data_IF_310271754859
#
_entry.id   IF_310271754859
#
_cell.length_a   1.000
_cell.length_b   1.000
_cell.length_c   1.000
_cell.angle_alpha   90.00
_cell.angle_beta   90.00
_cell.angle_gamma   90.00
#
_symmetry.space_group_name_H-M   'P 1'
#
loop_
_entity.id
_entity.type
_entity.pdbx_description
1 polymer ?
#
# COMPACT_ATOMS: atom_id res chain seq x y z
N UNK A 1 -7.94 -37.71 16.03
CA UNK A 1 -8.70 -36.84 15.64
C UNK A 1 -8.44 -35.84 16.72
N UNK A 2 -8.17 -35.75 18.09
CA UNK A 2 -7.66 -34.93 19.04
C UNK A 2 -6.58 -33.99 18.72
N UNK A 3 -5.32 -33.95 18.41
CA UNK A 3 -4.53 -33.49 18.31
C UNK A 3 -4.36 -32.32 16.82
N UNK A 4 -5.05 -33.04 16.21
CA UNK A 4 -5.02 -31.77 15.13
C UNK A 4 -6.14 -30.66 15.60
N UNK A 5 -7.05 -30.68 15.95
CA UNK A 5 -7.83 -29.85 16.82
C UNK A 5 -7.22 -28.34 17.26
N UNK A 6 -6.29 -29.71 18.88
CA UNK A 6 -5.31 -28.56 19.65
C UNK A 6 -4.30 -27.78 18.96
N UNK A 7 -3.75 -27.95 18.04
CA UNK A 7 -2.91 -27.56 17.12
C UNK A 7 -3.67 -26.37 15.86
N UNK A 8 -4.39 -26.65 15.04
CA UNK A 8 -5.29 -25.79 14.69
C UNK A 8 -5.78 -24.67 15.67
N UNK A 9 -6.96 -24.83 17.04
CA UNK A 9 -6.86 -24.24 17.91
C UNK A 9 -5.59 -23.03 18.93
N UNK A 10 -4.76 -23.81 18.77
CA UNK A 10 -3.79 -22.94 19.04
C UNK A 10 -3.16 -22.35 18.18
N UNK A 11 -3.35 -22.63 16.93
CA UNK A 11 -2.86 -20.99 16.24
C UNK A 11 -3.83 -20.51 15.42
N UNK A 12 -4.73 -20.98 16.11
CA UNK A 12 -5.90 -19.29 15.63
C UNK A 12 -5.59 -18.51 16.93
N UNK A 13 -5.66 -18.94 18.49
CA UNK A 13 -5.09 -18.57 19.20
C UNK A 13 -3.87 -17.73 19.49
N UNK A 14 -2.82 -17.85 18.57
CA UNK A 14 -1.67 -17.69 18.60
C UNK A 14 -2.52 -16.07 17.54
N UNK A 15 -2.85 -16.37 16.35
CA UNK A 15 -3.31 -15.26 15.20
C UNK A 15 -3.79 -14.30 15.95
N UNK A 16 -5.11 -14.42 17.03
CA UNK A 16 -5.33 -14.07 17.50
C UNK A 16 -4.75 -12.79 18.76
N UNK A 17 -3.87 -13.16 19.22
CA UNK A 17 -2.98 -12.40 19.86
C UNK A 17 -2.07 -11.41 19.54
N UNK A 18 -1.96 -11.52 18.23
CA UNK A 18 -0.68 -10.81 17.18
C UNK A 18 -1.61 -9.80 16.46
N UNK A 19 -2.88 -9.45 16.48
CA UNK A 19 -3.66 -8.79 15.90
C UNK A 19 -4.18 -7.67 15.73
N UNK A 20 -3.10 -6.81 15.85
CA UNK A 20 -3.32 -5.14 15.86
C UNK A 20 -2.32 -4.34 14.90
N UNK A 21 -2.94 -4.24 13.70
CA UNK A 21 -2.21 -2.96 12.72
C UNK A 21 -2.58 -2.12 13.14
N UNK A 22 -1.60 -1.03 12.56
CA UNK A 22 -1.34 0.40 12.91
C UNK A 22 -2.51 1.09 11.64
N UNK A 23 -3.17 2.03 12.29
CA UNK A 23 -4.06 2.46 11.01
C UNK A 23 -2.72 3.71 10.64
N UNK A 24 -2.96 3.82 9.46
CA UNK A 24 -2.31 5.02 8.80
C UNK A 24 -3.05 5.83 8.37
N UNK A 25 -3.10 7.17 8.99
CA UNK A 25 -3.62 8.65 8.58
C UNK A 25 -3.70 9.10 6.99
N UNK A 26 -2.89 8.53 6.42
CA UNK A 26 -2.36 9.09 4.95
C UNK A 26 -2.46 8.00 4.09
N UNK A 27 -3.33 8.15 3.31
CA UNK A 27 -3.59 7.13 1.86
C UNK A 27 -2.07 6.11 1.84
N UNK A 28 -2.52 5.20 1.98
CA UNK A 28 -1.30 4.00 1.47
C UNK A 28 -2.18 3.18 0.63
N UNK A 29 -1.59 3.78 -1.26
CA UNK A 29 -2.28 3.08 -2.65
C UNK A 29 -0.92 2.16 -2.75
N UNK A 30 -1.56 0.68 -3.46
CA UNK A 30 -0.78 0.15 -4.35
C UNK A 30 -0.34 0.66 -5.34
N UNK A 31 -1.15 1.96 -5.78
CA UNK A 31 0.09 2.69 -7.05
C UNK A 31 0.90 3.22 -6.82
N UNK A 32 1.65 3.78 -7.79
CA UNK A 32 0.86 3.38 -9.37
C UNK A 32 2.17 2.07 -9.88
N UNK A 33 2.81 1.77 -9.17
CA UNK A 33 3.21 0.51 -9.40
C UNK A 33 2.53 -1.08 -9.14
N UNK A 34 3.10 -1.88 -9.43
CA UNK A 34 2.48 -3.38 -9.24
C UNK A 34 2.77 -4.17 -8.09
N UNK A 35 3.46 -3.55 -7.38
CA UNK A 35 3.87 -4.13 -5.70
C UNK A 35 3.11 -3.65 -4.99
N UNK A 36 2.35 -4.70 -4.08
CA UNK A 36 1.92 -3.74 -2.96
C UNK A 36 2.32 -3.92 -1.61
N UNK A 37 1.68 -2.74 -0.79
CA UNK A 37 2.62 -2.58 0.69
C UNK A 37 1.87 -3.70 1.48
N UNK A 38 2.84 -3.64 2.12
CA UNK A 38 2.62 -4.44 3.85
C UNK A 38 1.17 -4.13 4.47
N UNK A 39 0.70 -3.28 4.57
CA UNK A 39 0.22 -2.46 5.30
C UNK A 39 -0.99 -2.51 4.98
N UNK A 40 -2.34 -3.14 5.84
CA UNK A 40 -3.34 -2.93 5.67
C UNK A 40 -4.66 -1.64 5.74
N UNK A 41 -5.27 -2.15 5.04
CA UNK A 41 -6.37 -0.49 5.55
C UNK A 41 -7.04 -0.81 6.52
N UNK A 42 -7.14 -0.07 7.40
CA UNK A 42 -8.28 -0.15 8.82
C UNK A 42 -9.79 -0.59 8.31
N UNK A 43 -10.34 -1.37 9.41
CA UNK A 43 -11.56 -1.61 9.31
C UNK A 43 -12.43 -0.02 9.11
N UNK A 44 -13.74 0.07 8.43
CA UNK A 44 -14.56 1.30 8.12
C UNK A 44 -13.45 2.12 6.66
N UNK A 45 -12.77 1.88 6.30
CA UNK A 45 -11.36 2.58 5.46
C UNK A 45 -11.99 1.98 3.87
N UNK A 46 -12.32 2.57 3.36
CA UNK A 46 -12.35 2.30 1.74
C UNK A 46 -11.84 2.76 0.68
N UNK A 47 -11.07 2.24 0.05
CA UNK A 47 -10.04 2.56 -1.37
C UNK A 47 -10.43 2.77 -2.52
N UNK A 48 -10.27 3.35 -3.58
CA UNK A 48 -10.66 3.36 -4.31
C UNK A 48 -9.55 3.79 -5.65
N UNK A 49 -8.99 3.03 -6.21
CA UNK A 49 -7.55 3.17 -6.89
C UNK A 49 -7.92 3.35 -8.36
N UNK A 50 -7.31 3.84 -9.22
CA UNK A 50 -7.75 3.73 -11.11
C UNK A 50 -7.06 4.49 -11.74
N UNK A 51 -6.44 3.52 -12.74
CA UNK A 51 -5.83 4.54 -13.53
C UNK A 51 -5.40 3.91 -14.82
N UNK A 52 -4.59 4.78 -15.88
CA UNK A 52 -5.28 4.54 -17.71
C UNK A 52 -4.02 4.57 -17.90
N UNK A 53 -3.32 3.69 -18.86
CA UNK A 53 -2.44 3.52 -19.07
C UNK A 53 -2.34 3.11 -21.05
N UNK A 54 -1.02 3.85 -21.56
CA UNK A 54 -1.38 3.29 -22.91
C UNK A 54 0.05 1.94 -23.17
N UNK A 55 -0.25 1.38 -24.01
CA UNK A 55 1.07 0.13 -23.72
C UNK A 55 1.06 0.41 -25.21
N UNK A 56 2.29 -0.61 -25.41
CA UNK A 56 2.89 -0.74 -26.83
C UNK A 56 3.63 -2.15 -26.36
N UNK A 57 3.40 -3.01 -27.50
CA UNK A 57 3.78 -4.50 -27.26
C UNK A 57 4.69 -5.13 -28.49
N UNK A 58 5.90 -5.40 -28.56
CA UNK A 58 6.85 -5.98 -29.87
C UNK A 58 7.34 -7.21 -29.68
N UNK A 59 6.81 -8.11 -30.19
CA UNK A 59 7.66 -9.67 -30.37
C UNK A 59 8.20 -9.80 -31.81
N UNK A 60 8.96 -8.89 -32.66
CA UNK A 60 9.43 -8.99 -33.79
C UNK A 60 9.70 -10.25 -34.47
N UNK A 61 10.29 -11.09 -33.06
CA UNK A 61 10.53 -12.72 -33.72
C UNK A 61 9.64 -13.94 -33.68
N UNK A 62 8.24 -13.40 -33.37
CA UNK A 62 7.15 -13.95 -33.62
C UNK A 62 6.26 -13.65 -34.63
N UNK A 63 6.18 -13.90 -35.39
CA UNK A 63 5.40 -13.08 -36.74
C UNK A 63 5.78 -11.70 -37.17
N UNK A 64 6.56 -10.96 -36.57
CA UNK A 64 6.67 -9.47 -36.41
C UNK A 64 5.54 -9.08 -35.89
N UNK A 65 4.70 -10.02 -34.83
CA UNK A 65 3.78 -9.27 -33.82
C UNK A 65 3.95 -7.90 -33.06
N UNK A 66 3.23 -6.91 -33.26
CA UNK A 66 2.99 -5.65 -32.59
C UNK A 66 1.35 -5.61 -31.81
N UNK A 67 1.41 -5.20 -30.76
CA UNK A 67 -0.02 -4.79 -30.36
C UNK A 67 0.37 -4.02 -29.14
N UNK A 68 -0.65 -2.61 -29.77
CA UNK A 68 -0.56 -1.44 -29.04
C UNK A 68 -2.15 -0.94 -28.73
N UNK A 69 -2.46 0.08 -27.21
CA UNK A 69 -3.83 -0.46 -27.13
C UNK A 69 -3.52 0.32 -25.75
N UNK A 70 -4.58 0.34 -25.23
CA UNK A 70 -5.36 1.56 -23.84
C UNK A 70 -5.21 0.62 -22.45
N UNK A 71 -4.87 0.42 -21.41
CA UNK A 71 -5.63 -0.22 -20.64
C UNK A 71 -6.08 0.50 -19.17
N UNK A 72 -7.11 -0.09 -19.01
CA UNK A 72 -7.84 0.92 -17.54
C UNK A 72 -7.25 0.09 -16.51
N UNK A 73 -7.26 -0.08 -15.04
CA UNK A 73 -7.02 -0.64 -14.04
C UNK A 73 -8.00 -0.03 -12.74
N UNK A 74 -8.36 -1.11 -12.19
CA UNK A 74 -9.82 -0.50 -10.74
C UNK A 74 -9.15 -1.56 -9.87
N UNK A 75 -9.03 -1.06 -8.71
CA UNK A 75 -8.91 -1.77 -7.47
C UNK A 75 -9.35 -0.86 -6.38
N UNK A 76 -10.08 -2.01 -6.02
CA UNK A 76 -10.80 -1.48 -4.72
C UNK A 76 -10.69 -2.64 -3.28
N UNK A 77 -10.47 -2.04 -2.24
CA UNK A 77 -9.46 -2.02 -0.87
C UNK A 77 -10.45 -1.89 0.39
N UNK A 78 -10.95 -2.68 1.08
CA UNK A 78 -11.58 -2.15 2.11
C UNK A 78 -11.05 -3.32 2.95
N UNK A 79 -10.45 -2.52 5.10
CA UNK A 79 -10.60 -3.18 5.72
C UNK A 79 -11.84 -3.74 6.35
N UNK A 80 -11.31 -5.25 6.77
CA UNK A 80 -12.88 -6.15 7.46
C UNK A 80 -12.59 -5.75 9.03
N UNK A 81 -13.58 -6.43 9.46
CA UNK A 81 -13.59 -6.85 10.97
C UNK A 81 -12.44 -6.42 11.35
N UNK A 82 -10.90 -7.16 11.30
CA UNK A 82 -10.08 -6.97 12.08
C UNK A 82 -9.24 -6.07 11.39
N UNK A 83 -7.99 -5.18 11.86
CA UNK A 83 -7.60 -4.07 11.79
C UNK A 83 -6.00 -4.31 10.59
N UNK A 84 -6.29 -5.17 10.88
CA UNK A 84 -4.63 -6.71 9.91
C UNK A 84 -5.58 -6.89 8.69
N UNK A 85 -6.53 -7.36 8.22
CA UNK A 85 -7.04 -8.08 7.56
C UNK A 85 -8.07 -6.99 6.40
N UNK A 86 -7.59 -7.11 5.35
CA UNK A 86 -7.73 -6.41 4.18
C UNK A 86 -8.57 -7.37 3.25
N UNK A 87 -9.41 -6.73 2.36
CA UNK A 87 -10.60 -7.33 1.26
C UNK A 87 -9.84 -6.14 -0.03
N UNK A 88 -9.32 -7.18 -1.41
CA UNK A 88 -8.58 -6.43 -2.50
C UNK A 88 -9.31 -7.06 -3.88
N UNK A 89 -10.42 -6.04 -4.30
CA UNK A 89 -10.54 -6.87 -5.84
C UNK A 89 -10.31 -5.58 -6.37
N UNK A 90 -9.21 -6.40 -7.95
CA UNK A 90 -8.52 -5.75 -8.83
C UNK A 90 -8.99 -5.98 -10.19
N UNK A 91 -9.49 -5.23 -11.20
CA UNK A 91 -9.69 -5.30 -12.49
C UNK A 91 -8.44 -4.56 -13.47
N UNK A 92 -8.35 -5.95 -14.26
CA UNK A 92 -7.16 -4.88 -15.43
C UNK A 92 -8.28 -5.06 -16.95
N UNK A 93 -8.41 -4.26 -16.86
CA UNK A 93 -9.26 -4.15 -18.37
C UNK A 93 -8.50 -3.57 -19.60
N UNK A 94 -8.58 -3.96 -21.03
CA UNK A 94 -7.90 -3.71 -22.13
C UNK A 94 -8.61 -3.34 -23.16
N UNK A 95 -7.92 -2.54 -24.15
CA UNK A 95 -8.37 -2.40 -25.68
C UNK A 95 -7.03 -1.93 -26.10
N UNK A 96 -7.15 -3.06 -27.20
CA UNK A 96 -5.83 -3.14 -28.33
C UNK A 96 -5.85 -3.28 -29.32
N UNK A 97 -5.04 -3.21 -30.53
CA UNK A 97 -4.99 -4.02 -31.72
C UNK A 97 -3.75 -5.01 -31.91
N UNK A 98 -4.00 -6.37 -31.64
CA UNK A 98 -2.80 -6.99 -31.87
C UNK A 98 -2.45 -7.00 -33.80
N UNK A 99 -1.49 -6.69 -34.42
CA UNK A 99 -1.22 -6.98 -35.64
C UNK A 99 0.08 -8.10 -35.86
N UNK A 100 0.08 -8.97 -37.04
CA UNK A 100 0.93 -9.89 -37.18
C UNK A 100 1.11 -10.45 -38.57
N UNK A 101 2.24 -10.85 -38.74
CA UNK A 101 2.40 -11.62 -40.24
C UNK A 101 2.28 -12.78 -40.37
N UNK A 102 1.17 -13.08 -41.08
CA UNK A 102 0.44 -14.41 -41.68
C UNK A 102 0.99 -14.83 -42.81
N UNK A 103 1.28 -16.11 -43.61
CA UNK A 103 1.58 -16.74 -44.94
C UNK A 103 0.78 -15.53 -46.10
N UNK A 104 -0.77 -15.42 -45.80
CA UNK A 104 -1.47 -14.49 -46.74
C UNK A 104 -1.62 -13.10 -46.12
N UNK A 105 -0.68 -12.58 -45.19
CA UNK A 105 0.06 -11.05 -45.05
C UNK A 105 -0.46 -11.01 -43.98
N UNK A 106 -0.28 -9.78 -43.56
CA UNK A 106 -0.51 -8.96 -42.16
C UNK A 106 -2.17 -9.22 -41.48
N UNK A 107 -2.04 -9.67 -40.91
CA UNK A 107 -3.36 -9.44 -40.31
C UNK A 107 -3.65 -8.91 -39.07
N UNK A 108 -5.31 -8.39 -38.81
CA UNK A 108 -5.24 -7.62 -37.85
C UNK A 108 -5.89 -7.96 -36.98
N UNK A 109 -6.26 -8.51 -35.36
CA UNK A 109 -7.01 -8.30 -34.18
C UNK A 109 -7.12 -7.20 -33.67
N UNK A 110 -8.69 -6.80 -33.33
CA UNK A 110 -8.80 -5.51 -32.28
C UNK A 110 -9.57 -6.52 -31.21
N UNK A 111 -8.92 -6.88 -30.29
CA UNK A 111 -9.26 -7.16 -28.76
C UNK A 111 -9.47 -5.68 -27.69
N UNK A 112 -10.97 -6.45 -26.88
CA UNK A 112 -11.37 -5.47 -25.88
C UNK A 112 -12.09 -6.54 -24.65
N UNK A 113 -11.46 -6.32 -23.77
CA UNK A 113 -11.59 -6.97 -22.12
C UNK A 113 -10.74 -7.47 -21.51
N UNK A 114 -11.09 -8.34 -20.35
CA UNK A 114 -10.66 -8.24 -19.14
C UNK A 114 -9.08 -8.98 -19.27
N UNK A 115 -7.86 -8.38 -18.93
CA UNK A 115 -6.58 -8.82 -18.67
C UNK A 115 -6.58 -9.74 -17.30
N UNK A 116 -7.36 -9.03 -16.24
CA UNK A 116 -6.77 -9.89 -15.07
C UNK A 116 -7.77 -9.10 -14.24
N UNK A 117 -8.63 -10.07 -13.21
CA UNK A 117 -9.50 -9.84 -12.41
C UNK A 117 -9.46 -10.92 -11.62
N UNK A 118 -9.15 -10.33 -10.56
CA UNK A 118 -8.72 -11.12 -9.07
C UNK A 118 -9.52 -9.94 -7.83
N UNK A 119 -9.81 -11.44 -6.93
CA UNK A 119 -10.76 -10.80 -5.85
C UNK A 119 -9.26 -11.96 -4.44
N UNK A 120 -8.99 -11.44 -3.76
CA UNK A 120 -8.08 -11.48 -2.26
C UNK A 120 -8.28 -10.86 -1.01
N UNK A 121 -7.63 -11.70 -0.25
CA UNK A 121 -7.37 -11.37 0.93
C UNK A 121 -5.92 -11.13 1.47
N UNK A 122 -5.83 -9.75 1.79
CA UNK A 122 -4.43 -9.95 2.81
C UNK A 122 -4.28 -9.70 4.06
N UNK A 123 -3.67 -10.12 4.88
CA UNK A 123 -3.48 -10.19 6.54
C UNK A 123 -2.20 -9.66 6.81
N UNK A 124 -1.73 -8.66 7.60
CA UNK A 124 -0.45 -8.37 8.61
C UNK A 124 -0.32 -9.01 9.49
N UNK A 125 0.77 -9.95 9.38
CA UNK A 125 1.12 -10.97 10.32
C UNK A 125 2.08 -9.97 11.49
N UNK A 126 3.00 -9.31 10.53
CA UNK A 126 3.87 -8.80 12.17
C UNK A 126 4.24 -7.16 11.57
N UNK A 127 4.58 -6.20 12.36
CA UNK A 127 4.15 -5.00 12.20
C UNK A 127 5.80 -3.85 13.01
N UNK A 128 6.45 -4.61 12.83
CA UNK A 128 7.62 -3.95 13.91
C UNK A 128 7.37 -2.57 14.10
N UNK A 129 6.91 -1.51 13.66
CA UNK A 129 6.70 -0.29 14.03
C UNK A 129 5.38 -0.22 15.00
N UNK A 130 4.97 -1.38 14.95
CA UNK A 130 3.74 -1.12 16.49
C UNK A 130 4.51 -1.53 17.91
N UNK A 131 5.82 -1.85 17.99
CA UNK A 131 6.96 -1.67 19.16
C UNK A 131 7.19 -0.43 19.26
N UNK A 132 6.87 0.74 20.00
CA UNK A 132 7.51 2.00 20.04
C UNK A 132 8.27 2.32 20.58
N UNK A 133 8.78 0.76 22.02
CA UNK A 133 10.20 1.02 22.21
C UNK A 133 11.37 0.91 21.37
N UNK A 134 10.89 -0.40 20.64
CA UNK A 134 12.49 -0.26 19.60
C UNK A 134 12.75 1.17 18.76
N UNK A 135 11.90 2.24 18.80
CA UNK A 135 11.88 3.15 17.70
C UNK A 135 12.31 4.44 18.71
N UNK A 136 12.66 4.31 19.95
CA UNK A 136 12.88 5.26 20.79
C UNK A 136 14.01 5.89 20.29
N UNK A 137 13.94 7.38 20.01
CA UNK A 137 14.77 8.59 19.97
C UNK A 137 16.05 7.97 20.65
N UNK A 138 17.40 8.48 20.43
CA UNK A 138 18.52 8.20 21.51
C UNK A 138 18.71 9.74 21.75
N UNK A 139 18.18 9.97 23.07
CA UNK A 139 17.83 11.32 23.19
C UNK A 139 19.46 12.10 23.66
N UNK A 140 20.36 10.77 23.86
CA UNK A 140 21.67 11.63 24.62
C UNK A 140 22.67 11.54 23.03
N UNK A 141 22.18 10.86 21.78
CA UNK A 141 23.40 10.77 21.09
C UNK A 141 22.98 11.14 19.32
N UNK A 142 22.93 12.14 18.99
CA UNK A 142 22.32 12.27 17.95
C UNK A 142 23.19 11.28 16.56
N UNK A 143 24.96 11.32 16.78
CA UNK A 143 24.61 10.03 15.74
C UNK A 143 23.96 8.68 16.43
N UNK A 144 23.53 8.78 17.41
CA UNK A 144 22.90 6.87 17.14
C UNK A 144 21.19 6.83 16.53
N UNK A 145 21.19 8.43 16.27
CA UNK A 145 19.79 8.65 15.32
C UNK A 145 19.65 8.49 13.79
N UNK A 146 21.43 9.01 13.44
CA UNK A 146 21.70 9.33 11.95
C UNK A 146 21.81 7.68 11.63
N UNK A 147 21.53 7.48 10.25
CA UNK A 147 22.07 6.16 9.67
C UNK A 147 21.12 5.42 9.63
N UNK A 148 21.43 4.31 9.16
CA UNK A 148 20.49 2.74 9.12
C UNK A 148 20.99 1.93 10.28
N UNK A 149 19.95 1.57 11.36
CA UNK A 149 20.08 0.77 12.25
C UNK A 149 19.74 -0.18 12.39
N UNK A 150 20.13 -1.58 12.64
CA UNK A 150 19.81 -3.26 12.02
C UNK A 150 18.20 -3.27 12.44
N UNK A 151 17.73 -2.66 12.95
CA UNK A 151 15.96 -2.67 13.65
C UNK A 151 15.43 -2.26 12.57
N UNK A 152 16.14 -1.04 11.63
CA UNK A 152 15.58 -0.95 10.51
C UNK A 152 15.43 -2.15 9.29
N UNK A 153 16.01 -3.02 9.41
CA UNK A 153 15.95 -3.99 8.51
C UNK A 153 15.43 -5.12 9.03
N UNK A 154 14.12 -4.98 9.82
CA UNK A 154 13.33 -5.64 10.12
C UNK A 154 12.00 -5.33 9.60
N UNK A 155 11.45 -6.12 8.41
CA UNK A 155 10.41 -5.72 7.85
C UNK A 155 9.13 -6.12 8.74
N UNK A 156 7.99 -4.98 8.38
CA UNK A 156 6.82 -5.71 8.40
C UNK A 156 6.49 -6.70 7.40
N UNK A 157 5.64 -7.64 7.52
CA UNK A 157 5.24 -8.95 7.10
C UNK A 157 3.97 -8.83 6.56
N UNK A 158 3.36 -9.46 5.22
CA UNK A 158 1.77 -9.60 5.16
C UNK A 158 2.20 -10.84 4.03
N UNK A 159 1.02 -11.40 4.16
CA UNK A 159 0.42 -12.83 3.10
C UNK A 159 -0.90 -12.41 2.36
N UNK A 160 -1.32 -12.46 1.02
CA UNK A 160 -1.95 -11.96 -0.08
C UNK A 160 -2.40 -13.47 -0.33
N UNK A 161 -3.40 -13.86 -0.19
CA UNK A 161 -4.25 -15.14 -0.57
C UNK A 161 -5.62 -14.46 -2.17
N UNK A 162 -5.70 -14.92 -3.03
CA UNK A 162 -6.71 -14.29 -3.70
C UNK A 162 -6.79 -15.64 -5.29
N UNK A 163 -7.79 -15.34 -5.95
CA UNK A 163 -8.10 -15.73 -6.76
C UNK A 163 -8.11 -15.07 -8.03
N UNK A 164 -7.71 -15.81 -9.06
CA UNK A 164 -8.15 -15.01 -10.41
C UNK A 164 -9.45 -15.53 -10.71
N UNK A 165 -9.97 -14.63 -11.63
CA UNK A 165 -11.41 -15.07 -12.02
C UNK A 165 -11.68 -14.90 -13.82
N UNK A 166 -10.96 -15.92 -14.80
CA UNK A 166 -10.68 -15.56 -15.91
C UNK A 166 -11.72 -15.26 -16.92
N UNK A 167 -13.14 -14.96 -16.65
CA UNK A 167 -14.25 -15.05 -17.36
C UNK A 167 -14.26 -14.38 -18.44
N UNK A 168 -13.89 -14.50 -19.60
CA UNK A 168 -13.63 -13.65 -20.88
C UNK A 168 -12.20 -12.98 -21.10
N UNK A 169 -11.28 -13.64 -20.27
CA UNK A 169 -9.86 -12.77 -20.58
C UNK A 169 -9.44 -13.25 -21.89
N UNK A 170 -9.30 -11.73 -22.76
CA UNK A 170 -8.31 -11.60 -23.68
C UNK A 170 -6.81 -11.79 -23.85
N UNK A 171 -6.20 -12.68 -22.25
CA UNK A 171 -4.57 -12.29 -22.57
C UNK A 171 -4.70 -13.60 -21.64
N UNK A 172 -4.71 -14.97 -21.74
CA UNK A 172 -4.64 -16.19 -20.90
C UNK A 172 -3.36 -15.58 -20.81
N UNK A 173 -3.18 -16.39 -19.02
CA UNK A 173 -1.92 -16.46 -18.10
C UNK A 173 -1.33 -15.11 -18.28
N UNK A 174 -1.90 -13.61 -19.10
CA UNK A 174 -1.27 -12.55 -19.02
C UNK A 174 -0.46 -12.09 -20.27
N UNK A 175 -0.38 -13.60 -21.11
CA UNK A 175 0.77 -13.30 -22.43
C UNK A 175 -0.71 -12.64 -23.23
N UNK A 176 -0.11 -11.40 -24.13
CA UNK A 176 -0.51 -10.44 -25.16
C UNK A 176 -0.93 -11.15 -26.17
N UNK A 177 0.42 -12.52 -26.56
CA UNK A 177 0.37 -12.69 -27.81
C UNK A 177 0.39 -14.14 -27.82
N UNK A 178 -0.95 -14.72 -26.93
CA UNK A 178 -1.43 -15.85 -27.00
C UNK A 178 -2.01 -16.31 -27.97
N UNK A 179 -2.72 -15.70 -28.90
CA UNK A 179 -3.21 -16.08 -30.32
C UNK A 179 -2.57 -16.63 -31.41
N UNK A 180 -1.63 -15.99 -31.17
CA UNK A 180 -0.25 -16.21 -32.63
C UNK A 180 0.47 -17.47 -31.75
N UNK A 181 0.49 -17.83 -30.58
CA UNK A 181 1.25 -19.05 -30.33
C UNK A 181 0.13 -20.16 -30.26
N UNK A 182 -1.40 -20.38 -30.24
CA UNK A 182 -2.57 -20.69 -30.58
C UNK A 182 -2.64 -21.51 -32.23
N UNK A 183 -1.95 -20.50 -33.15
CA UNK A 183 -1.93 -20.93 -34.42
C UNK A 183 -1.21 -22.37 -34.57
N UNK A 184 0.31 -22.59 -33.35
CA UNK A 184 1.15 -23.53 -33.48
C UNK A 184 1.15 -24.56 -32.05
N UNK A 185 0.09 -24.11 -31.11
CA UNK A 185 -0.04 -25.27 -30.55
C UNK A 185 -1.53 -25.54 -30.12
N UNK A 186 -2.18 -26.70 -29.44
CA UNK A 186 -3.76 -26.42 -28.81
C UNK A 186 -3.70 -25.31 -27.75
N UNK A 187 -5.28 -24.49 -28.05
CA UNK A 187 -5.53 -23.95 -27.83
C UNK A 187 -5.19 -23.51 -25.88
N UNK A 188 -4.42 -22.17 -25.91
CA UNK A 188 -3.96 -21.63 -24.52
C UNK A 188 -5.07 -21.34 -23.66
N UNK A 189 -5.86 -22.70 -23.09
CA UNK A 189 -7.13 -22.43 -22.40
C UNK A 189 -6.79 -21.98 -20.59
N UNK A 190 -6.99 -21.22 -20.24
CA UNK A 190 -6.91 -20.93 -18.52
C UNK A 190 -8.02 -21.20 -18.23
N UNK A 191 -7.76 -21.53 -16.69
CA UNK A 191 -8.61 -22.41 -15.77
C UNK A 191 -9.55 -20.93 -15.50
N UNK A 192 -11.04 -21.55 -15.24
CA UNK A 192 -12.02 -19.94 -14.94
C UNK A 192 -11.58 -19.40 -13.32
N UNK A 193 -11.15 -20.23 -12.89
CA UNK A 193 -10.36 -20.05 -11.68
C UNK A 193 -9.21 -20.10 -11.19
N UNK A 194 -8.40 -19.88 -10.43
CA UNK A 194 -7.09 -20.48 -10.56
C UNK A 194 -6.46 -19.44 -8.74
N UNK A 195 -5.86 -19.76 -8.22
CA UNK A 195 -5.33 -19.21 -7.18
C UNK A 195 -3.93 -18.23 -7.41
N UNK A 196 -3.99 -17.16 -6.38
CA UNK A 196 -2.32 -16.28 -6.27
C UNK A 196 -2.08 -16.62 -4.74
N UNK A 197 -1.17 -16.34 -4.90
CA UNK A 197 -0.43 -16.71 -3.13
C UNK A 197 0.89 -15.34 -3.49
N UNK A 198 0.98 -15.11 -1.73
CA UNK A 198 2.56 -13.49 -2.06
C UNK A 198 2.19 -13.53 -0.61
N UNK A 199 3.92 -13.39 -0.59
CA UNK A 199 4.63 -12.83 0.88
C UNK A 199 4.63 -11.77 -0.05
N UNK A 200 4.49 -10.38 0.95
CA UNK A 200 4.67 -9.07 1.72
C UNK A 200 5.78 -8.39 2.49
N UNK A 201 6.65 -7.96 1.72
CA UNK A 201 7.55 -7.14 2.75
C UNK A 201 7.60 -5.93 2.83
N UNK A 202 7.94 -5.30 3.87
CA UNK A 202 8.15 -3.77 3.68
C UNK A 202 8.97 -3.29 5.28
N UNK A 203 10.30 -2.63 4.32
CA UNK A 203 11.41 -1.77 5.26
C UNK A 203 11.29 -0.28 4.99
N UNK A 204 11.30 0.23 6.02
CA UNK A 204 11.64 2.17 6.18
C UNK A 204 12.74 2.39 6.90
N UNK A 205 13.28 3.16 5.95
CA UNK A 205 15.18 3.65 6.20
C UNK A 205 14.87 4.64 6.08
N UNK A 206 16.13 5.42 6.55
CA UNK A 206 16.57 6.94 6.37
C UNK A 206 15.86 7.97 6.39
N UNK A 207 14.84 7.64 7.52
CA UNK A 207 13.67 8.42 7.96
C UNK A 207 12.48 8.53 7.13
N UNK A 208 12.83 7.93 5.84
CA UNK A 208 11.33 8.07 4.86
C UNK A 208 11.28 7.01 3.69
N UNK A 209 12.32 6.35 3.33
CA UNK A 209 12.73 5.60 2.48
C UNK A 209 11.51 4.07 2.62
N UNK A 210 10.79 3.70 1.42
CA UNK A 210 10.06 2.37 1.88
C UNK A 210 10.70 1.41 0.89
N UNK A 211 11.04 0.67 1.06
CA UNK A 211 11.38 -0.76 0.44
C UNK A 211 10.43 -1.65 0.42
N UNK A 212 9.24 -2.19 -0.91
CA UNK A 212 8.32 -3.07 -0.32
C UNK A 212 9.26 -4.07 -1.62
N UNK A 213 8.95 -5.32 -0.92
CA UNK A 213 8.90 -6.50 -1.61
C UNK A 213 7.80 -7.89 -1.93
N UNK A 214 7.52 -8.28 -2.88
CA UNK A 214 6.41 -9.26 -3.02
C UNK A 214 7.28 -10.15 -3.82
N UNK A 215 6.89 -11.33 -3.30
CA UNK A 215 7.28 -12.83 -3.82
C UNK A 215 6.23 -13.73 -3.54
N UNK A 216 5.28 -14.50 -4.73
CA UNK A 216 4.73 -15.24 -4.83
C UNK A 216 4.51 -15.96 -6.39
N UNK A 217 3.40 -16.76 -6.41
CA UNK A 217 2.93 -17.50 -7.51
C UNK A 217 1.09 -17.10 -7.80
N UNK A 218 1.51 -17.14 -9.17
CA UNK A 218 -0.19 -16.82 -9.78
C UNK A 218 -0.36 -17.99 -10.42
N UNK A 219 -1.61 -18.58 -11.09
CA UNK A 219 -2.29 -19.11 -11.62
C UNK A 219 -2.29 -20.49 -11.06
N UNK A 220 -2.05 -20.49 -10.02
CA UNK A 220 -2.02 -21.95 -8.76
C UNK A 220 -3.07 -23.15 -9.12
N UNK A 221 -2.78 -24.28 -9.41
CA UNK A 221 -3.42 -25.31 -9.50
C UNK A 221 -3.88 -24.86 -11.35
N UNK A 222 -3.27 -23.99 -12.10
CA UNK A 222 -3.31 -24.01 -13.50
C UNK A 222 -2.14 -24.68 -13.94
N UNK A 223 -2.36 -25.15 -15.54
CA UNK A 223 -1.38 -25.42 -16.66
C UNK A 223 0.00 -24.92 -16.81
N UNK A 224 0.22 -23.37 -16.75
CA UNK A 224 1.10 -22.21 -16.40
C UNK A 224 1.09 -21.57 -15.38
N UNK A 225 1.67 -22.24 -14.48
CA UNK A 225 1.72 -21.19 -13.09
C UNK A 225 2.51 -20.20 -13.14
N UNK A 226 3.04 -19.20 -12.86
CA UNK A 226 3.50 -18.04 -12.72
C UNK A 226 4.64 -17.87 -11.66
N UNK A 227 5.77 -17.54 -11.58
CA UNK A 227 6.32 -17.28 -10.30
C UNK A 227 6.48 -15.70 -10.81
N UNK A 228 6.10 -14.75 -9.51
CA UNK A 228 6.31 -13.20 -9.30
C UNK A 228 6.96 -12.51 -8.78
N UNK A 229 7.70 -11.84 -8.61
CA UNK A 229 8.76 -11.37 -8.00
C UNK A 229 8.86 -9.60 -8.07
N UNK A 230 7.89 -9.07 -7.23
CA UNK A 230 8.34 -7.23 -7.04
C UNK A 230 8.88 -6.54 -6.23
N UNK A 231 9.81 -5.35 -6.24
CA UNK A 231 10.82 -4.44 -5.64
C UNK A 231 10.24 -3.18 -5.65
N UNK A 232 9.88 -2.49 -5.23
CA UNK A 232 10.08 -1.06 -5.46
C UNK A 232 10.23 -0.11 -3.71
N UNK A 233 11.25 0.88 -4.64
CA UNK A 233 12.03 1.24 -3.77
C UNK A 233 11.01 2.94 -4.07
N UNK A 234 10.55 2.98 -2.80
CA UNK A 234 9.57 4.98 -2.64
C UNK A 234 10.76 5.85 -2.11
N UNK A 235 11.05 7.12 -2.99
CA UNK A 235 11.79 7.88 -2.84
C UNK A 235 11.19 9.13 -2.72
N UNK A 236 11.85 10.21 -1.28
CA UNK A 236 10.76 11.09 -0.80
C UNK A 236 11.45 12.55 -1.18
N UNK A 237 10.94 13.19 -2.50
CA UNK A 237 11.52 14.25 -2.48
C UNK A 237 11.00 15.78 -1.85
N UNK A 238 9.92 15.59 -1.72
CA UNK A 238 9.08 16.30 -0.59
C UNK A 238 8.33 16.21 0.38
N UNK A 239 7.81 16.64 1.04
CA UNK A 239 6.46 16.29 2.07
C UNK A 239 5.21 15.59 1.13
N UNK A 240 4.77 15.99 0.01
CA UNK A 240 3.43 15.48 -0.59
C UNK A 240 4.45 14.90 -2.42
N UNK A 241 5.57 14.87 -2.21
CA UNK A 241 6.02 14.61 -3.59
C UNK A 241 7.17 13.37 -3.41
N UNK A 242 6.92 11.96 -3.79
CA UNK A 242 7.39 10.90 -3.95
C UNK A 242 7.82 10.28 -5.59
N UNK A 243 8.93 10.26 -5.47
CA UNK A 243 9.37 9.32 -6.89
C UNK A 243 9.53 7.51 -6.25
N UNK A 244 9.39 7.06 -7.75
CA UNK A 244 9.44 5.58 -7.16
C UNK A 244 10.05 4.59 -8.54
N UNK A 245 11.10 3.76 -7.70
CA UNK A 245 11.75 2.58 -9.02
C UNK A 245 10.97 1.08 -9.14
N UNK A 246 10.46 0.57 -9.72
CA UNK A 246 10.08 -1.04 -9.20
C UNK A 246 10.78 -1.40 -10.43
N UNK A 247 11.59 -2.87 -9.95
CA UNK A 247 11.68 -4.11 -10.88
C UNK A 247 10.19 -5.01 -10.54
N UNK A 248 9.64 -5.51 -11.64
CA UNK A 248 8.87 -6.74 -11.58
C UNK A 248 9.63 -7.52 -12.14
N UNK A 249 9.89 -8.91 -11.84
CA UNK A 249 10.30 -9.91 -12.30
C UNK A 249 8.80 -11.25 -12.61
N UNK A 250 8.53 -11.80 -13.88
CA UNK A 250 7.82 -12.88 -13.78
C UNK A 250 8.58 -14.08 -14.46
N UNK A 251 8.10 -14.94 -14.35
CA UNK A 251 8.88 -16.49 -15.01
C UNK A 251 7.66 -17.52 -14.94
N UNK A 252 7.21 -18.05 -16.23
CA UNK A 252 6.45 -19.37 -16.49
C UNK A 252 6.54 -20.00 -17.36
N UNK A 253 6.25 -20.83 -17.90
CA UNK A 253 6.55 -21.85 -19.24
C UNK A 253 6.14 -21.26 -20.11
N UNK A 254 5.54 -20.16 -20.13
CA UNK A 254 5.41 -19.09 -21.52
C UNK A 254 5.79 -18.45 -21.81
N UNK A 255 6.44 -17.86 -20.81
CA UNK A 255 7.48 -15.98 -21.02
C UNK A 255 8.19 -16.15 -19.33
N UNK A 256 9.49 -14.99 -19.40
CA UNK A 256 10.14 -14.85 -18.39
C UNK A 256 10.78 -13.50 -19.05
N UNK A 257 9.82 -12.45 -18.17
CA UNK A 257 9.87 -11.08 -18.40
C UNK A 257 10.85 -10.49 -17.17
N UNK A 258 11.69 -9.31 -17.48
CA UNK A 258 11.85 -8.01 -16.22
C UNK A 258 11.70 -7.04 -16.73
N UNK A 259 10.74 -6.20 -15.89
CA UNK A 259 10.09 -5.03 -16.53
C UNK A 259 10.68 -4.07 -15.03
N UNK A 260 11.11 -2.86 -15.98
CA UNK A 260 11.60 -1.26 -14.49
C UNK A 260 10.80 -0.44 -15.00
N UNK A 261 10.41 -0.30 -13.90
CA UNK A 261 9.26 0.94 -13.56
C UNK A 261 9.95 2.44 -13.26
N UNK A 262 9.45 3.59 -13.50
CA UNK A 262 10.26 4.57 -13.05
C UNK A 262 8.86 5.73 -12.61
N UNK A 263 8.08 6.43 -11.94
CA UNK A 263 6.99 7.27 -11.58
C UNK A 263 7.32 8.46 -11.00
N UNK A 264 6.41 8.93 -10.21
CA UNK A 264 6.04 9.93 -8.94
C UNK A 264 5.14 9.72 -8.81
N UNK A 265 4.47 10.33 -7.76
CA UNK A 265 3.97 10.28 -6.96
C UNK A 265 3.04 11.78 -6.09
N UNK A 266 2.09 12.38 -6.05
CA UNK A 266 1.71 13.60 -5.53
C UNK A 266 0.17 13.22 -4.84
N UNK A 267 0.43 13.55 -3.69
CA UNK A 267 -0.42 13.30 -2.14
C UNK A 267 -1.15 14.89 -2.61
N UNK A 268 -2.36 15.26 -2.96
CA UNK A 268 -3.68 15.88 -3.02
C UNK A 268 -3.49 16.47 -1.90
N UNK A 269 -4.26 15.87 -0.75
CA UNK A 269 -4.30 15.53 0.26
C UNK A 269 -4.15 14.11 1.40
N UNK A 270 -4.57 14.26 2.21
CA UNK A 270 -4.30 12.99 3.13
C UNK A 270 -5.33 11.24 2.88
N UNK A 271 -6.16 11.69 1.75
CA UNK A 271 -7.31 10.90 1.08
C UNK A 271 -7.47 10.86 -0.30
N UNK A 272 -6.05 11.99 -0.97
CA UNK A 272 -6.36 12.17 -2.46
C UNK A 272 -4.79 11.63 -2.73
N UNK A 273 -4.48 11.10 -3.64
CA UNK A 273 -2.94 10.66 -4.47
C UNK A 273 -3.29 10.40 -5.76
N UNK A 274 -2.66 11.07 -6.63
CA UNK A 274 -2.42 11.01 -8.07
C UNK A 274 -0.85 10.80 -8.63
N UNK A 275 -1.04 9.88 -9.63
CA UNK A 275 0.31 9.12 -9.98
C UNK A 275 0.38 9.19 -11.32
N UNK A 276 1.65 9.00 -11.64
CA UNK A 276 2.25 8.80 -13.10
C UNK A 276 3.16 7.52 -13.06
N UNK A 277 3.52 6.63 -13.90
CA UNK A 277 4.72 5.59 -14.42
C UNK A 277 5.21 5.57 -15.78
N UNK A 278 6.06 5.11 -15.95
CA UNK A 278 6.86 4.96 -17.06
C UNK A 278 7.50 3.32 -17.23
N UNK A 279 7.02 2.22 -17.97
CA UNK A 279 7.49 1.24 -17.51
C UNK A 279 7.91 0.29 -18.97
N UNK A 280 9.28 -0.29 -18.62
CA UNK A 280 9.39 -1.15 -19.84
C UNK A 280 10.31 -2.15 -19.51
N UNK A 281 10.00 -3.02 -20.69
CA UNK A 281 11.19 -4.73 -20.65
C UNK A 281 12.12 -4.65 -20.40
N UNK A 282 13.29 -5.15 -20.03
CA UNK A 282 14.72 -4.85 -19.65
C UNK A 282 15.57 -5.65 -21.49
N UNK A 283 14.56 -6.53 -21.93
CA UNK A 283 14.60 -7.27 -23.26
C UNK A 283 14.12 -6.83 -24.35
N UNK A 284 14.48 -7.29 -25.89
CA UNK A 284 13.95 -6.53 -27.00
C UNK A 284 13.05 -7.38 -27.18
N UNK A 285 12.63 -8.77 -26.76
CA UNK A 285 12.07 -9.84 -27.28
C UNK A 285 11.21 -10.42 -26.18
N UNK A 286 10.28 -10.30 -25.68
CA UNK A 286 9.27 -9.63 -26.37
C UNK A 286 10.03 -8.27 -25.46
N UNK A 287 9.81 -6.94 -26.26
CA UNK A 287 9.90 -5.52 -26.15
C UNK A 287 8.81 -4.91 -25.60
N UNK A 288 8.33 -4.37 -24.07
CA UNK A 288 6.90 -3.87 -23.80
C UNK A 288 7.03 -2.90 -23.15
N UNK A 289 6.39 -2.08 -23.73
CA UNK A 289 6.08 -0.50 -23.06
C UNK A 289 5.00 0.30 -22.71
N UNK A 290 4.72 0.51 -21.35
CA UNK A 290 3.79 1.19 -20.94
C UNK A 290 4.06 2.62 -20.38
N UNK A 291 3.12 3.69 -20.40
CA UNK A 291 2.64 4.79 -19.66
C UNK A 291 1.61 5.00 -18.90
N UNK A 292 1.54 5.51 -17.98
CA UNK A 292 0.08 5.93 -17.07
C UNK A 292 -0.18 6.75 -16.19
N UNK A 293 -1.10 7.01 -15.90
CA UNK A 293 -1.41 7.86 -15.18
C UNK A 293 -2.63 7.29 -14.12
N UNK A 294 -2.98 7.77 -12.99
CA UNK A 294 -3.74 7.25 -11.76
C UNK A 294 -4.34 8.37 -10.72
N UNK A 295 -5.37 7.62 -10.36
CA UNK A 295 -6.35 8.44 -9.28
C UNK A 295 -6.12 7.50 -7.61
N UNK A 296 -5.72 7.56 -7.00
CA UNK A 296 -6.36 7.23 -5.44
C UNK A 296 -7.35 7.89 -4.42
N UNK A 297 -8.28 7.56 -4.52
CA UNK A 297 -9.18 8.18 -3.35
C UNK A 297 -9.81 7.30 -2.33
N UNK A 298 -9.63 7.66 -1.12
CA UNK A 298 -10.03 6.92 0.40
C UNK A 298 -11.35 7.86 1.01
N UNK A 299 -11.69 6.76 1.60
CA UNK A 299 -13.13 7.21 2.60
C UNK A 299 -12.98 6.74 3.47
N UNK A 300 -12.26 7.59 4.43
CA UNK A 300 -12.25 7.06 6.12
C UNK A 300 -13.28 7.45 6.53
N UNK A 301 -13.73 6.27 7.07
CA UNK A 301 -14.80 5.87 8.11
C UNK A 301 -14.28 5.15 8.88
N UNK A 302 -13.04 4.87 9.48
CA UNK A 302 -12.56 4.57 10.82
C UNK A 302 -13.25 4.90 11.82
N UNK A 303 -13.53 3.83 12.75
CA UNK A 303 -14.51 4.09 13.80
C UNK A 303 -13.09 3.55 15.12
N UNK A 304 -12.72 4.31 15.77
CA UNK A 304 -11.95 4.22 16.89
C UNK A 304 -12.43 2.70 17.78
N UNK A 305 -12.98 2.10 17.31
CA UNK A 305 -13.58 0.50 18.68
C UNK A 305 -12.56 -0.13 18.02
N UNK A 306 -11.97 -0.24 17.10
CA UNK A 306 -10.81 -0.82 16.99
C UNK A 306 -9.32 -0.51 17.53
N UNK A 307 -9.37 0.05 18.14
CA UNK A 307 -7.96 1.06 18.78
C UNK A 307 -7.26 0.04 19.99
N UNK A 308 -6.66 -0.54 19.70
CA UNK A 308 -6.12 -1.07 21.35
C UNK A 308 -6.64 -0.06 22.49
N UNK A 309 -6.86 -0.83 23.70
CA UNK A 309 -7.20 -0.19 25.00
C UNK A 309 -6.47 0.83 25.80
N UNK A 310 -4.59 0.54 25.20
CA UNK A 310 -4.04 1.20 25.30
C UNK A 310 -3.95 2.60 24.87
N UNK A 311 -3.77 2.55 23.56
CA UNK A 311 -3.94 3.56 22.69
C UNK A 311 -5.10 4.55 23.43
N UNK A 312 -6.06 4.08 23.50
CA UNK A 312 -7.19 4.61 23.77
C UNK A 312 -7.47 4.82 25.15
N UNK A 313 -6.57 4.59 25.54
CA UNK A 313 -6.08 5.26 27.01
C UNK A 313 -5.23 6.38 27.35
N UNK A 314 -4.15 6.23 26.20
CA UNK A 314 -3.21 7.51 26.32
C UNK A 314 -3.97 8.31 25.64
N UNK A 315 -4.91 8.43 24.96
CA UNK A 315 -5.39 9.31 24.23
C UNK A 315 -6.38 9.87 25.34
N UNK A 316 -7.27 9.25 25.81
CA UNK A 316 -7.88 9.72 27.04
C UNK A 316 -6.76 10.34 28.50
N UNK A 317 -5.45 10.28 28.34
CA UNK A 317 -4.89 10.63 29.52
C UNK A 317 -4.08 12.14 28.72
N UNK A 318 -3.61 12.22 27.40
CA UNK A 318 -3.58 13.63 26.95
C UNK A 318 -4.43 14.46 26.94
N UNK A 319 -5.93 13.78 26.79
CA UNK A 319 -7.12 14.47 26.85
C UNK A 319 -7.11 15.57 28.17
N UNK A 320 -6.97 14.43 29.14
CA UNK A 320 -7.08 14.78 31.01
C UNK A 320 -5.76 15.34 31.08
N UNK A 321 -5.06 15.42 30.80
CA UNK A 321 -3.47 16.18 30.55
C UNK A 321 -3.49 17.56 30.19
N UNK A 322 -4.05 17.95 29.31
CA UNK A 322 -4.43 19.35 28.33
C UNK A 322 -5.60 19.35 29.29
N UNK A 323 -6.81 18.97 29.67
CA UNK A 323 -7.58 19.89 30.40
C UNK A 323 -7.18 20.83 31.67
N UNK A 324 -6.20 19.56 32.70
CA UNK A 324 -5.40 19.74 33.86
C UNK A 324 -5.02 20.67 33.42
N UNK A 325 -3.76 21.29 32.48
CA UNK A 325 -3.09 21.96 32.49
C UNK A 325 -4.17 23.54 31.98
N UNK A 326 -5.51 23.17 31.19
CA UNK A 326 -6.42 24.80 31.09
C UNK A 326 -5.97 24.95 32.61
N UNK A 327 -7.28 24.10 33.50
CA UNK A 327 -7.70 24.90 34.69
C UNK A 327 -6.46 25.49 35.96
N UNK A 328 -5.44 24.79 35.87
CA UNK A 328 -3.94 25.24 36.06
C UNK A 328 -3.76 26.66 35.89
N UNK A 329 -3.72 27.09 34.12
CA UNK A 329 -3.01 28.27 33.85
C UNK A 329 -4.40 29.28 34.51
N UNK A 330 -5.53 28.98 34.41
CA UNK A 330 -6.73 29.84 35.23
C UNK A 330 -6.69 30.08 36.60
N UNK A 331 -6.17 28.92 37.44
CA UNK A 331 -6.11 29.04 39.15
C UNK A 331 -4.99 29.97 39.13
N UNK A 332 -3.73 29.90 38.02
CA UNK A 332 -2.58 31.14 38.42
C UNK A 332 -3.61 32.70 37.93
N UNK A 333 -4.20 32.45 36.87
CA UNK A 333 -4.23 33.63 36.36
C UNK A 333 -5.06 34.62 37.82
N UNK A 334 -6.27 33.79 38.75
CA UNK A 334 -7.27 34.20 39.37
C UNK A 334 -6.11 34.67 40.17
N UNK A 335 -5.07 33.92 40.75
CA UNK A 335 -4.30 33.90 42.17
C UNK A 335 -3.48 35.55 41.74
N UNK A 336 -2.80 35.39 40.56
CA UNK A 336 -2.23 36.93 39.84
C UNK A 336 -3.36 37.75 40.61
N UNK A 337 -4.73 37.93 39.76
CA UNK A 337 -5.01 39.02 40.22
C UNK A 337 -5.78 38.93 41.18
N UNK A 338 -5.89 38.29 42.12
CA UNK A 338 -6.32 38.18 43.80
C UNK A 338 -4.71 39.11 44.64
N UNK A 339 -3.98 38.99 44.39
CA UNK A 339 -2.56 39.56 44.70
C UNK A 339 -2.51 40.78 43.89
N UNK A 340 -3.04 40.72 42.54
CA UNK A 340 -2.59 42.38 42.49
C UNK A 340 -3.92 43.38 43.53
N UNK A 341 -4.79 43.07 43.95
CA UNK A 341 -5.94 43.28 44.38
C UNK A 341 -4.96 43.86 45.88
N UNK A 342 -4.91 42.89 46.08
CA UNK A 342 -4.45 42.85 47.71
C UNK A 342 -3.41 43.82 47.68
N UNK A 343 -2.23 43.86 46.78
CA UNK A 343 -1.17 44.82 46.98
C UNK A 343 -1.95 46.08 46.42
N UNK A 344 -2.78 46.25 45.83
CA UNK A 344 -3.91 47.75 45.33
C UNK A 344 -4.00 48.43 47.11
N UNK A 345 -5.26 47.07 47.64
CA UNK A 345 -5.69 47.58 49.21
C UNK A 345 -4.52 48.03 49.77
N UNK A 346 -3.71 47.16 49.81
CA UNK A 346 -2.14 47.45 50.72
C UNK A 346 -1.55 48.80 50.59
N UNK A 347 -1.54 49.50 49.52
CA UNK A 347 -1.66 50.59 49.02
C UNK A 347 -2.01 51.77 49.28
N UNK A 348 -3.16 51.45 48.75
CA UNK A 348 -4.69 52.45 49.59
C UNK A 348 -4.22 52.56 51.15
N UNK A 349 -4.51 51.58 51.64
CA UNK A 349 -4.10 51.66 53.36
C UNK A 349 -2.93 52.45 53.82
N UNK A 350 -1.62 52.51 52.95
CA UNK A 350 -0.28 52.80 53.62
C UNK A 350 -0.60 54.71 52.98
N UNK A 351 -1.23 54.24 52.20
CA UNK A 351 -1.12 56.25 51.78
C UNK A 351 -2.39 56.66 52.52
N UNK A 352 -3.26 55.88 53.16
CA UNK A 352 -4.36 55.99 53.48
C UNK A 352 -3.78 56.49 55.03
N UNK A 353 -2.93 56.17 56.19
CA UNK A 353 -2.22 56.05 57.02
C UNK A 353 -1.35 57.17 57.29
N UNK A 354 -0.17 57.17 56.07
CA UNK A 354 0.19 58.39 56.23
C UNK A 354 -0.15 59.96 56.24
N UNK A 355 -1.43 59.73 55.25
CA UNK A 355 -2.25 60.90 55.35
C UNK A 355 -2.14 61.37 57.14
N UNK A 356 -3.21 61.00 57.53
CA UNK A 356 -3.56 60.83 59.20
C UNK A 356 -2.07 61.25 59.94
N UNK A 357 -0.67 60.92 59.76
CA UNK A 357 -0.01 61.48 60.12
C UNK A 357 0.83 62.35 60.19
N UNK A 358 0.30 63.48 58.61
CA UNK A 358 0.68 65.01 58.52
C UNK A 358 -0.93 65.81 59.26
#
# INVERSE_FOLDING_TARGET
MNRLNATFQLFFVLIWTIASGQYTSIINSNRPGLTQGAYSVGPGVYQLEFGTSYRQDKFLSLAQAKSKGAGFTLDLRTGLILQNLELIYRVDYHNDQLTFNNVSGPLRYNRKGTKRNTVGFKLLLFDPFRNTDWYKVNTKSYKANKGVRLIDLIPALSVYFGSELSFGNIYPYGEPFSPIFNLKTPELRQNEISGELMLITQNHFLNNFVLVTNWGRRYLGSAYEQNYMSSSLMIPIKKRLMSFVEQVSVKSQLSSDIFLTVGGVFLINENIQVDTFLSQTLKDTPSMFSAGIGVSYRIDRYNDSGIPYEIKQLRRERKKNRLDRKINAEKIKEFKERDREKRKTERKQKKAAKKIKR
#
